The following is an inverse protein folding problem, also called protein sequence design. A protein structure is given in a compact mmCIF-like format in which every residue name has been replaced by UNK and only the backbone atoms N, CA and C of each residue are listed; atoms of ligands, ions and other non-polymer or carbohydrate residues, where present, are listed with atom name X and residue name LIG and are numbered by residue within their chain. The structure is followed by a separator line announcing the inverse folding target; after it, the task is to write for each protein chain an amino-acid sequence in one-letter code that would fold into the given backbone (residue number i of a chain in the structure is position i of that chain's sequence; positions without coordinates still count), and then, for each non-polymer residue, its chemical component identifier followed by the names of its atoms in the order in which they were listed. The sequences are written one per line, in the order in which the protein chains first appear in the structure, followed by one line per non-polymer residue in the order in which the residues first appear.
data_IF_658518501733
#
_entry.id   IF_658518501733
#
_cell.length_a   1.000
_cell.length_b   1.000
_cell.length_c   1.000
_cell.angle_alpha   90.00
_cell.angle_beta   90.00
_cell.angle_gamma   90.00
#
_symmetry.space_group_name_H-M   'P 1'
#
loop_
_entity.id
_entity.type
_entity.pdbx_description
1 polymer ?
#
# COMPACT_ATOMS: atom_id res chain seq x y z
N UNK A 1 15.41 72.04 44.22
CA UNK A 1 17.37 72.09 43.97
C UNK A 1 17.78 70.82 43.07
N UNK A 2 18.58 71.53 42.62
CA UNK A 2 19.59 70.58 41.62
C UNK A 2 19.33 69.55 40.34
N UNK A 3 19.34 69.96 39.29
CA UNK A 3 19.41 69.29 37.74
C UNK A 3 20.43 68.12 38.09
N UNK A 4 20.40 67.20 37.68
CA UNK A 4 21.65 66.98 36.54
C UNK A 4 21.11 65.60 35.73
N UNK A 5 22.09 66.34 34.17
CA UNK A 5 22.01 65.53 32.80
C UNK A 5 22.33 64.05 32.81
N UNK A 6 21.66 63.19 32.21
CA UNK A 6 22.40 62.17 31.71
C UNK A 6 22.16 62.23 30.24
N UNK A 7 22.97 61.80 29.31
CA UNK A 7 22.75 62.04 27.59
C UNK A 7 22.31 61.08 27.42
N UNK A 8 21.55 61.09 26.38
CA UNK A 8 20.93 60.47 25.36
C UNK A 8 22.41 59.98 24.37
N UNK A 9 22.62 58.52 24.49
CA UNK A 9 23.68 57.72 23.58
C UNK A 9 22.87 56.99 22.39
N UNK A 10 22.63 57.46 21.54
CA UNK A 10 21.16 56.63 20.18
C UNK A 10 22.16 56.12 19.99
N UNK A 11 21.67 54.17 20.21
CA UNK A 11 22.31 53.11 19.46
C UNK A 11 21.74 52.93 18.18
N UNK A 12 22.17 53.38 17.25
CA UNK A 12 21.69 52.68 15.63
C UNK A 12 21.77 51.27 15.62
N UNK A 13 20.47 50.44 15.69
CA UNK A 13 20.21 49.26 15.58
C UNK A 13 20.48 48.88 14.11
N UNK A 14 21.41 48.80 13.46
CA UNK A 14 21.06 48.54 11.74
C UNK A 14 20.32 46.75 12.04
N UNK A 15 19.45 47.04 11.64
CA UNK A 15 18.75 45.43 11.28
C UNK A 15 19.43 45.06 9.87
N UNK A 16 19.90 43.79 9.72
CA UNK A 16 20.48 43.43 8.51
C UNK A 16 19.39 42.53 8.42
N UNK A 17 18.69 42.88 7.89
CA UNK A 17 17.69 41.64 7.26
C UNK A 17 18.28 40.76 6.16
N UNK A 18 18.83 39.94 6.77
CA UNK A 18 18.78 38.69 6.06
C UNK A 18 17.74 38.05 5.42
N UNK A 19 17.11 38.17 3.83
CA UNK A 19 16.40 37.36 3.53
C UNK A 19 16.80 36.03 2.81
N UNK A 20 16.64 35.17 4.18
CA UNK A 20 17.13 33.69 3.73
C UNK A 20 16.12 33.40 2.64
N UNK A 21 16.18 33.33 1.24
CA UNK A 21 15.50 32.37 0.03
C UNK A 21 15.43 30.65 0.36
N UNK A 22 14.61 30.38 0.89
CA UNK A 22 14.62 28.95 1.27
C UNK A 22 14.20 29.07 -0.28
N UNK A 23 14.66 28.21 -1.43
CA UNK A 23 14.80 27.59 -2.37
C UNK A 23 14.20 26.58 -2.40
N UNK A 24 12.68 26.63 -2.08
CA UNK A 24 11.76 25.14 -2.27
C UNK A 24 12.79 24.74 -3.63
N UNK A 25 13.51 23.48 -3.71
CA UNK A 25 13.61 22.85 -4.97
C UNK A 25 12.42 21.88 -5.42
N UNK A 26 11.76 22.68 -6.27
CA UNK A 26 10.91 22.14 -6.76
C UNK A 26 11.34 21.09 -8.21
N UNK A 27 10.96 19.92 -8.31
CA UNK A 27 11.25 18.79 -9.08
C UNK A 27 11.11 20.28 -10.67
N UNK A 28 12.24 20.30 -11.33
CA UNK A 28 12.35 21.53 -12.66
C UNK A 28 12.88 20.32 -13.48
N UNK A 29 11.94 20.49 -14.64
CA UNK A 29 12.99 19.93 -15.82
C UNK A 29 14.18 20.83 -16.15
N UNK A 30 14.75 19.98 -16.55
CA UNK A 30 16.76 20.39 -16.74
C UNK A 30 16.78 19.68 -18.57
N UNK A 31 17.67 20.39 -18.72
CA UNK A 31 18.39 19.66 -19.97
C UNK A 31 19.40 19.06 -20.02
N UNK A 32 19.12 17.95 -20.22
CA UNK A 32 19.85 16.09 -20.48
C UNK A 32 20.87 16.60 -21.77
N UNK A 33 21.99 16.32 -21.55
CA UNK A 33 23.52 16.12 -22.65
C UNK A 33 23.33 14.52 -23.06
N UNK A 34 23.58 14.68 -24.51
CA UNK A 34 23.85 13.23 -24.53
C UNK A 34 25.58 12.77 -23.83
N UNK A 35 26.51 11.82 -24.28
CA UNK A 35 27.62 11.55 -23.51
C UNK A 35 29.11 12.81 -24.67
N UNK A 36 28.60 12.33 -25.78
CA UNK A 36 28.69 13.13 -27.23
C UNK A 36 28.47 14.15 -27.56
N UNK A 37 27.70 15.18 -26.71
CA UNK A 37 27.25 16.75 -26.44
C UNK A 37 26.60 16.27 -27.89
N UNK A 38 26.27 15.67 -28.73
CA UNK A 38 25.38 15.84 -29.72
C UNK A 38 23.69 15.78 -29.85
N UNK A 39 23.29 15.75 -28.40
CA UNK A 39 22.37 15.96 -28.23
C UNK A 39 21.51 16.28 -27.16
N UNK A 40 20.59 17.09 -27.18
CA UNK A 40 19.76 17.45 -25.70
C UNK A 40 18.70 17.05 -25.74
N UNK A 41 18.14 17.16 -24.66
CA UNK A 41 16.91 16.83 -24.54
C UNK A 41 15.99 17.60 -23.00
N UNK A 42 14.86 17.95 -22.78
CA UNK A 42 14.34 18.68 -21.54
C UNK A 42 13.68 17.29 -20.49
N UNK A 43 14.03 16.97 -19.55
CA UNK A 43 12.95 16.49 -18.49
C UNK A 43 13.59 16.43 -17.35
N UNK A 44 12.63 15.87 -16.06
CA UNK A 44 12.59 15.68 -14.85
C UNK A 44 13.44 14.68 -14.50
N UNK A 45 14.07 14.28 -13.93
CA UNK A 45 14.79 13.22 -12.99
C UNK A 45 14.00 12.51 -12.17
N UNK A 46 13.72 11.18 -12.91
CA UNK A 46 12.59 10.25 -11.85
C UNK A 46 13.47 9.38 -10.67
N UNK A 47 14.43 9.12 -11.23
CA UNK A 47 15.58 7.54 -10.53
C UNK A 47 16.90 7.90 -11.15
N UNK A 48 17.79 6.98 -10.49
CA UNK A 48 19.19 6.82 -11.22
C UNK A 48 19.11 5.61 -9.90
N UNK A 49 19.42 4.19 -10.61
CA UNK A 49 20.00 2.98 -10.10
C UNK A 49 21.51 2.98 -10.55
N UNK A 50 21.87 3.07 -8.92
CA UNK A 50 23.75 2.81 -8.69
C UNK A 50 23.92 1.57 -9.29
N UNK A 51 22.67 0.51 -9.14
CA UNK A 51 23.37 -0.86 -9.76
C UNK A 51 23.45 -1.33 -10.90
N UNK A 52 22.69 -0.78 -11.73
CA UNK A 52 22.14 -1.13 -12.90
C UNK A 52 23.06 0.24 -14.05
N UNK A 53 23.50 1.22 -13.61
CA UNK A 53 23.42 2.28 -14.02
C UNK A 53 22.79 3.02 -14.80
N UNK A 54 21.22 2.81 -14.51
CA UNK A 54 20.67 3.30 -15.29
C UNK A 54 19.84 4.73 -14.65
N UNK A 55 19.30 5.91 -15.73
CA UNK A 55 18.60 6.47 -14.75
C UNK A 55 17.44 7.11 -16.22
N UNK A 56 16.58 7.32 -15.13
CA UNK A 56 14.75 7.47 -15.81
C UNK A 56 14.40 9.26 -15.52
N UNK A 57 14.21 9.26 -16.83
CA UNK A 57 13.71 10.85 -16.80
C UNK A 57 12.26 10.80 -17.75
N UNK A 58 11.52 11.98 -16.83
CA UNK A 58 10.01 12.22 -17.34
C UNK A 58 10.10 13.02 -18.40
N UNK A 59 9.53 13.17 -19.62
CA UNK A 59 9.75 14.59 -20.78
C UNK A 59 8.24 15.12 -20.31
N UNK A 60 8.44 16.42 -20.66
CA UNK A 60 7.44 17.26 -20.61
C UNK A 60 6.08 17.08 -21.48
N UNK A 61 6.18 15.94 -22.03
CA UNK A 61 4.77 15.64 -22.95
C UNK A 61 4.36 14.31 -21.85
N UNK A 62 5.17 14.02 -20.81
CA UNK A 62 4.82 12.93 -19.86
C UNK A 62 5.41 11.51 -19.98
N UNK A 63 6.10 11.15 -21.40
CA UNK A 63 6.95 10.24 -21.88
C UNK A 63 8.26 9.75 -20.46
N UNK A 64 8.48 8.84 -20.29
CA UNK A 64 9.54 7.94 -19.43
C UNK A 64 10.16 7.82 -20.38
N UNK A 65 11.61 8.13 -20.10
CA UNK A 65 12.30 7.57 -20.91
C UNK A 65 13.90 6.30 -20.03
N UNK A 66 14.30 5.94 -20.13
CA UNK A 66 14.94 5.00 -19.48
C UNK A 66 16.13 4.34 -20.14
N UNK A 67 17.48 5.29 -19.58
CA UNK A 67 18.64 4.70 -20.31
C UNK A 67 20.01 4.32 -19.79
N UNK A 68 20.82 4.27 -19.78
CA UNK A 68 22.14 3.92 -19.36
C UNK A 68 23.11 4.89 -19.55
N UNK A 69 23.51 4.92 -18.11
CA UNK A 69 24.28 6.50 -17.33
C UNK A 69 25.53 6.59 -18.59
N UNK A 70 26.18 5.57 -19.64
CA UNK A 70 26.85 5.89 -20.65
C UNK A 70 26.78 6.53 -21.54
N UNK A 71 25.40 7.14 -21.87
CA UNK A 71 24.59 7.69 -23.15
C UNK A 71 24.32 9.35 -22.40
N UNK A 72 24.92 9.41 -21.79
CA UNK A 72 25.12 10.81 -20.73
C UNK A 72 26.28 11.60 -20.49
N UNK A 73 26.29 12.50 -20.47
CA UNK A 73 27.25 13.73 -20.07
C UNK A 73 27.85 13.18 -18.82
N UNK A 74 28.94 13.42 -18.43
CA UNK A 74 29.38 13.21 -16.98
C UNK A 74 28.75 14.53 -15.82
N UNK A 75 28.45 15.68 -16.23
CA UNK A 75 27.89 16.64 -15.70
C UNK A 75 26.40 15.82 -15.32
N UNK A 76 25.37 15.41 -15.84
CA UNK A 76 24.49 15.04 -15.89
C UNK A 76 24.39 13.25 -15.37
N UNK A 77 25.26 12.89 -15.35
CA UNK A 77 25.67 11.13 -14.62
C UNK A 77 25.90 11.70 -12.64
N UNK A 78 26.90 12.71 -12.97
CA UNK A 78 27.01 13.38 -11.54
C UNK A 78 25.49 13.85 -10.98
N UNK A 79 24.62 14.49 -11.43
CA UNK A 79 23.61 15.25 -11.16
C UNK A 79 22.99 14.06 -10.75
N UNK A 80 22.16 12.81 -11.60
CA UNK A 80 21.68 11.95 -11.50
C UNK A 80 22.15 11.43 -10.07
N UNK A 81 23.13 10.72 -10.26
CA UNK A 81 23.91 10.24 -8.92
C UNK A 81 23.67 10.74 -7.50
N UNK A 82 23.78 12.48 -7.38
CA UNK A 82 23.74 12.97 -6.28
C UNK A 82 21.96 12.96 -6.49
N UNK A 83 21.11 13.69 -6.92
CA UNK A 83 20.21 13.95 -6.83
C UNK A 83 18.71 12.46 -6.77
N UNK A 84 19.40 11.51 -7.78
CA UNK A 84 18.50 10.44 -7.91
C UNK A 84 18.27 9.77 -6.66
N UNK A 85 19.14 10.14 -5.65
CA UNK A 85 18.93 9.02 -4.28
C UNK A 85 17.48 10.22 -3.33
N UNK A 86 17.71 11.32 -3.83
CA UNK A 86 16.50 12.42 -3.19
C UNK A 86 15.66 12.06 -4.06
N UNK A 87 15.08 11.99 -5.27
CA UNK A 87 13.67 11.71 -5.80
C UNK A 87 13.30 10.35 -5.11
N UNK A 88 14.09 8.97 -4.85
CA UNK A 88 13.73 8.41 -4.21
C UNK A 88 13.50 7.70 -2.95
N UNK A 89 13.96 8.75 -2.00
CA UNK A 89 13.61 9.26 -0.59
C UNK A 89 12.88 10.57 0.18
N UNK A 90 11.65 10.46 -0.67
CA UNK A 90 10.77 11.38 -0.35
C UNK A 90 9.66 10.44 -0.03
N UNK A 91 9.88 9.78 1.54
CA UNK A 91 8.55 9.01 2.23
C UNK A 91 8.10 10.51 3.05
N UNK A 92 6.68 10.21 2.81
CA UNK A 92 5.60 10.71 3.23
C UNK A 92 5.48 11.82 4.51
N UNK A 93 5.13 13.06 3.99
CA UNK A 93 3.97 13.68 4.78
C UNK A 93 2.88 13.77 4.07
N UNK A 94 1.69 13.96 4.24
CA UNK A 94 0.44 14.21 3.70
C UNK A 94 0.52 14.97 2.53
N UNK A 95 1.03 15.38 1.11
CA UNK A 95 0.73 15.85 -0.07
C UNK A 95 0.43 15.42 -0.70
N UNK A 96 -0.46 15.61 -1.34
CA UNK A 96 -0.81 15.09 -3.26
C UNK A 96 -0.54 14.18 -3.44
N UNK A 97 -1.87 12.92 -3.74
CA UNK A 97 -1.93 11.99 -4.23
C UNK A 97 -2.00 12.31 -5.78
N UNK A 98 -0.42 11.91 -5.74
CA UNK A 98 -0.11 12.03 -7.53
C UNK A 98 -0.46 11.01 -8.45
N UNK A 99 -1.63 11.55 -9.22
CA UNK A 99 -2.43 10.36 -9.92
C UNK A 99 -1.60 9.30 -10.37
N UNK A 100 -1.71 8.20 -9.91
CA UNK A 100 -1.29 6.38 -9.89
C UNK A 100 -1.72 6.15 -11.67
N UNK A 101 -0.45 6.18 -12.21
CA UNK A 101 -0.16 5.43 -13.50
C UNK A 101 -1.61 5.03 -13.53
N UNK A 102 -2.06 4.95 -14.98
CA UNK A 102 -3.59 4.44 -15.27
C UNK A 102 -2.89 2.96 -15.96
N UNK A 103 -1.82 2.85 -16.59
CA UNK A 103 -1.47 1.96 -16.51
C UNK A 103 0.19 1.39 -15.59
N UNK A 104 0.48 0.53 -15.03
CA UNK A 104 1.70 0.46 -14.22
C UNK A 104 2.49 -0.51 -15.68
N UNK A 105 3.89 0.05 -15.10
CA UNK A 105 5.12 -1.05 -16.22
C UNK A 105 4.94 -2.05 -16.24
N UNK A 106 5.69 -3.12 -16.43
CA UNK A 106 5.56 -4.30 -16.41
C UNK A 106 6.19 -4.67 -14.76
N UNK A 107 6.10 -5.86 -13.92
CA UNK A 107 7.22 -5.63 -13.08
C UNK A 107 8.34 -5.79 -13.31
N UNK A 108 9.35 -5.40 -12.99
CA UNK A 108 10.36 -5.10 -13.31
C UNK A 108 11.32 -6.62 -12.65
N UNK A 109 10.60 -7.96 -12.35
CA UNK A 109 11.31 -9.05 -11.42
C UNK A 109 12.30 -8.74 -10.63
N UNK A 110 12.40 -7.83 -10.33
CA UNK A 110 13.57 -7.04 -9.36
C UNK A 110 12.95 -7.96 -7.71
N UNK A 111 14.09 -8.30 -6.99
CA UNK A 111 13.91 -8.28 -5.65
C UNK A 111 13.51 -7.75 -4.52
N UNK A 112 12.75 -7.37 -3.92
CA UNK A 112 12.55 -5.81 -3.11
C UNK A 112 14.32 -5.86 -2.04
N UNK A 113 14.30 -4.64 -1.88
CA UNK A 113 15.82 -4.02 -0.83
C UNK A 113 15.33 -4.75 0.35
N UNK A 114 16.13 -5.74 0.89
CA UNK A 114 15.78 -6.59 2.34
C UNK A 114 16.82 -6.06 3.26
N UNK A 115 17.35 -4.52 2.81
CA UNK A 115 17.66 -4.01 3.75
C UNK A 115 16.74 -3.29 5.10
N UNK A 116 15.19 -3.04 4.11
CA UNK A 116 14.01 -2.34 4.75
C UNK A 116 13.26 -3.11 5.14
N UNK A 117 13.18 -3.28 6.15
CA UNK A 117 11.96 -3.40 7.00
C UNK A 117 10.75 -3.82 6.15
N UNK A 118 10.30 -5.49 5.78
CA UNK A 118 8.73 -5.79 5.52
C UNK A 118 7.49 -4.76 5.38
N UNK A 119 7.31 -3.99 4.49
CA UNK A 119 5.63 -3.34 4.63
C UNK A 119 5.18 -3.90 4.62
N UNK A 120 3.92 -4.35 5.73
CA UNK A 120 2.91 -5.37 5.79
C UNK A 120 1.61 -3.87 5.46
N UNK A 121 0.52 -4.84 4.70
CA UNK A 121 -0.31 -4.36 4.26
C UNK A 121 -1.64 -5.47 4.62
N UNK A 122 -2.49 -4.43 5.91
CA UNK A 122 -3.36 -6.14 6.31
C UNK A 122 -4.87 -5.85 5.46
N UNK A 123 -5.40 -6.91 4.77
CA UNK A 123 -6.38 -7.00 4.10
C UNK A 123 -7.45 -7.83 5.29
N UNK A 124 -8.27 -7.28 5.37
CA UNK A 124 -9.59 -7.64 6.48
C UNK A 124 -11.11 -7.25 5.70
N UNK A 125 -11.82 -8.26 6.20
CA UNK A 125 -13.51 -7.49 5.74
C UNK A 125 -14.25 -9.36 5.32
N UNK A 126 -14.85 -9.07 4.42
CA UNK A 126 -15.57 -10.41 4.27
C UNK A 126 -15.43 -10.88 2.87
N UNK A 127 -16.48 -11.24 1.91
CA UNK A 127 -16.53 -12.33 0.78
C UNK A 127 -15.66 -11.17 -0.50
N UNK A 128 -16.41 -10.62 -0.71
CA UNK A 128 -15.76 -9.09 -1.19
C UNK A 128 -13.72 -9.41 -1.01
N UNK A 129 -12.88 -9.12 0.25
CA UNK A 129 -12.09 -8.63 0.20
C UNK A 129 -11.69 -10.33 0.09
N UNK A 130 -12.27 -11.61 0.52
CA UNK A 130 -11.58 -12.88 0.52
C UNK A 130 -11.26 -13.12 -1.30
N UNK A 131 -12.37 -12.37 -2.61
CA UNK A 131 -12.65 -12.65 -3.39
C UNK A 131 -12.88 -14.34 -3.76
N UNK A 132 -13.82 -14.18 -4.79
CA UNK A 132 -14.24 -15.44 -5.13
C UNK A 132 -13.82 -15.21 -7.36
N UNK A 133 -13.57 -14.48 -7.60
CA UNK A 133 -12.56 -13.84 -9.18
C UNK A 133 -11.97 -15.24 -9.42
N UNK A 134 -12.20 -15.83 -10.78
CA UNK A 134 -11.64 -16.58 -11.36
C UNK A 134 -10.21 -16.54 -12.29
N UNK A 135 -9.12 -16.94 -12.36
CA UNK A 135 -8.10 -16.51 -12.81
C UNK A 135 -8.21 -17.19 -14.03
N UNK A 136 -8.88 -18.12 -14.42
CA UNK A 136 -8.70 -19.46 -15.63
C UNK A 136 -10.25 -19.79 -16.14
N UNK A 137 -10.21 -20.06 -17.00
CA UNK A 137 -11.62 -20.33 -17.54
C UNK A 137 -12.59 -19.87 -18.48
N UNK A 138 -13.22 -20.28 -19.62
CA UNK A 138 -13.28 -19.45 -21.10
C UNK A 138 -14.59 -18.80 -20.62
N UNK A 139 -14.84 -18.12 -19.59
CA UNK A 139 -16.27 -17.14 -19.20
C UNK A 139 -15.63 -15.72 -19.37
N UNK A 140 -16.41 -14.62 -20.13
CA UNK A 140 -15.90 -13.31 -20.28
C UNK A 140 -15.49 -13.02 -18.77
N UNK A 141 -15.78 -13.18 -17.73
CA UNK A 141 -15.64 -12.93 -16.38
C UNK A 141 -14.22 -13.50 -15.62
N UNK A 142 -13.67 -13.98 -16.42
CA UNK A 142 -11.84 -14.62 -15.66
C UNK A 142 -11.15 -13.59 -16.28
N UNK A 143 -10.13 -13.43 -15.26
CA UNK A 143 -9.25 -13.12 -15.46
C UNK A 143 -8.34 -12.93 -16.62
N UNK A 144 -8.01 -14.43 -16.83
CA UNK A 144 -7.73 -15.01 -18.11
C UNK A 144 -7.91 -14.10 -19.43
N UNK A 145 -9.57 -14.35 -19.62
CA UNK A 145 -10.15 -13.42 -20.64
C UNK A 145 -9.66 -12.01 -20.42
N UNK A 146 -9.40 -11.08 -19.49
CA UNK A 146 -9.55 -9.91 -19.30
C UNK A 146 -8.55 -9.30 -19.99
N UNK A 147 -7.39 -10.36 -19.35
CA UNK A 147 -5.97 -10.04 -19.95
C UNK A 147 -5.11 -10.56 -21.07
N UNK A 148 -5.51 -11.63 -21.45
CA UNK A 148 -4.73 -12.11 -22.70
C UNK A 148 -5.40 -11.82 -23.91
N UNK A 149 -7.50 -11.86 -23.63
CA UNK A 149 -8.31 -11.41 -25.00
C UNK A 149 -8.51 -10.08 -25.27
N UNK A 150 -8.81 -9.04 -23.86
CA UNK A 150 -9.26 -8.05 -23.75
C UNK A 150 -8.02 -7.20 -23.83
N UNK A 151 -6.72 -7.62 -23.31
CA UNK A 151 -5.34 -7.03 -23.31
C UNK A 151 -5.56 -5.54 -21.89
N UNK A 152 -6.49 -6.16 -21.35
CA UNK A 152 -6.81 -5.21 -19.89
C UNK A 152 -5.81 -5.63 -18.82
N UNK A 153 -5.00 -4.58 -17.91
CA UNK A 153 -3.96 -5.46 -17.12
C UNK A 153 -3.07 -6.08 -17.59
N UNK A 154 -2.16 -4.93 -18.21
CA UNK A 154 -0.97 -5.71 -19.25
C UNK A 154 0.20 -6.14 -18.03
N UNK A 155 0.44 -5.69 -16.88
CA UNK A 155 1.17 -5.83 -16.18
C UNK A 155 1.35 -6.99 -15.48
N UNK A 156 -0.13 -7.52 -15.82
CA UNK A 156 0.02 -9.23 -15.67
C UNK A 156 0.12 -10.53 -16.09
N UNK A 157 0.63 -10.31 -17.33
CA UNK A 157 1.25 -11.23 -18.02
C UNK A 157 2.55 -10.54 -18.53
N UNK A 158 3.27 -11.50 -18.65
CA UNK A 158 4.60 -11.59 -18.83
C UNK A 158 4.99 -11.49 -20.62
N UNK A 159 6.23 -11.64 -21.44
CA UNK A 159 6.29 -11.69 -22.45
C UNK A 159 5.94 -13.14 -22.77
N UNK A 160 6.03 -14.20 -22.45
CA UNK A 160 5.90 -15.26 -22.77
C UNK A 160 4.50 -15.85 -22.18
N UNK A 161 3.75 -14.76 -22.24
CA UNK A 161 1.94 -14.90 -21.61
C UNK A 161 1.85 -15.86 -20.98
N UNK A 162 2.85 -16.14 -19.79
CA UNK A 162 2.53 -16.45 -18.63
C UNK A 162 2.25 -15.35 -17.74
N UNK A 163 1.73 -15.73 -16.63
CA UNK A 163 1.25 -14.96 -15.26
C UNK A 163 2.17 -14.22 -14.88
N UNK A 164 2.47 -13.05 -14.51
CA UNK A 164 3.39 -12.41 -13.75
C UNK A 164 4.06 -13.06 -12.57
N UNK A 165 4.87 -12.66 -11.94
CA UNK A 165 5.51 -13.61 -10.50
C UNK A 165 6.15 -12.28 -9.89
N UNK A 166 5.66 -11.35 -8.88
CA UNK A 166 6.11 -10.19 -8.21
C UNK A 166 7.70 -10.80 -7.00
N UNK A 167 8.47 -10.96 -7.45
CA UNK A 167 9.41 -11.28 -6.14
C UNK A 167 9.85 -10.21 -5.07
N UNK A 168 8.89 -9.33 -4.93
CA UNK A 168 8.74 -8.28 -4.27
C UNK A 168 7.64 -8.27 -3.13
N UNK A 169 6.47 -8.85 -3.82
CA UNK A 169 5.82 -9.15 -2.85
C UNK A 169 5.61 -10.30 -2.60
N UNK A 170 4.94 -10.31 -1.38
CA UNK A 170 4.40 -11.66 -0.82
C UNK A 170 3.28 -11.22 -0.72
N UNK A 171 2.10 -12.51 -1.46
CA UNK A 171 1.32 -12.82 -0.85
C UNK A 171 0.63 -14.21 0.03
N UNK A 172 -0.20 -13.67 1.11
CA UNK A 172 0.11 -14.33 2.65
C UNK A 172 -2.10 -14.62 2.59
N UNK A 173 -2.63 -15.70 2.71
CA UNK A 173 -3.76 -15.02 3.08
C UNK A 173 -4.22 -16.47 3.67
N UNK A 174 -5.14 -16.20 5.45
CA UNK A 174 -4.96 -16.77 6.20
C UNK A 174 -6.40 -17.16 7.04
N UNK A 175 -7.07 -17.29 7.22
CA UNK A 175 -8.20 -17.84 7.78
C UNK A 175 -8.45 -18.95 9.12
N UNK A 176 -9.82 -18.92 9.69
CA UNK A 176 -10.66 -19.73 11.20
C UNK A 176 -9.87 -19.61 12.01
N UNK A 177 -10.47 -20.23 12.89
CA UNK A 177 -9.97 -20.20 14.43
C UNK A 177 -9.04 -21.55 15.13
N UNK A 178 -8.36 -21.66 13.79
CA UNK A 178 -6.98 -22.67 14.06
C UNK A 178 -5.95 -22.46 12.78
N UNK A 179 -6.28 -21.18 12.18
CA UNK A 179 -5.56 -20.19 11.45
C UNK A 179 -5.39 -21.35 10.33
N UNK A 180 -5.81 -21.59 9.00
CA UNK A 180 -5.36 -22.04 8.23
C UNK A 180 -4.83 -21.28 7.50
N UNK A 181 -3.82 -22.04 6.55
CA UNK A 181 -2.60 -21.19 5.24
C UNK A 181 -3.47 -21.53 3.86
N UNK A 182 -3.57 -20.54 3.01
CA UNK A 182 -4.34 -20.86 2.17
C UNK A 182 -3.77 -20.52 0.98
N UNK A 183 -2.86 -19.21 1.17
CA UNK A 183 -1.43 -18.82 0.11
C UNK A 183 -0.56 -18.80 1.35
N UNK A 184 0.77 -19.10 0.60
CA UNK A 184 1.68 -18.53 0.91
C UNK A 184 2.46 -18.53 0.06
N UNK A 185 2.97 -17.76 -1.07
CA UNK A 185 3.71 -17.28 -2.31
C UNK A 185 3.92 -16.18 -2.67
N UNK A 186 4.76 -15.71 -3.28
CA UNK A 186 5.07 -14.81 -4.36
C UNK A 186 4.26 -14.14 -5.17
N UNK A 187 3.62 -12.77 -5.05
CA UNK A 187 2.22 -12.63 -5.74
C UNK A 187 2.31 -12.54 -7.37
N UNK A 188 1.42 -13.49 -7.91
CA UNK A 188 1.01 -14.01 -8.83
C UNK A 188 -1.06 -14.33 -8.76
N UNK A 189 -1.53 -14.29 -10.12
CA UNK A 189 -2.86 -15.01 -10.53
C UNK A 189 -2.56 -16.24 -9.80
N UNK A 190 -4.19 -16.43 -8.53
CA UNK A 190 -3.64 -18.09 -8.70
C UNK A 190 -4.90 -18.38 -8.19
N UNK A 191 -5.76 -19.68 -7.92
CA UNK A 191 -6.80 -19.63 -7.92
C UNK A 191 -7.95 -19.26 -8.08
N UNK A 192 -8.53 -18.83 -7.11
CA UNK A 192 -9.39 -17.52 -6.64
C UNK A 192 -8.38 -16.48 -6.05
N UNK A 193 -8.98 -15.42 -7.13
CA UNK A 193 -8.39 -13.78 -6.79
C UNK A 193 -9.60 -12.94 -6.05
N UNK A 194 -9.32 -12.02 -5.50
CA UNK A 194 -9.90 -10.68 -4.86
C UNK A 194 -8.87 -9.42 -4.93
N UNK A 195 -8.83 -8.54 -4.41
CA UNK A 195 -8.42 -7.08 -4.49
C UNK A 195 -6.91 -7.20 -4.35
N UNK A 196 -6.06 -8.38 -3.64
CA UNK A 196 -4.84 -8.40 -3.31
C UNK A 196 -3.87 -8.42 -4.87
N UNK A 197 -4.45 -8.74 -5.78
CA UNK A 197 -3.47 -8.79 -6.86
C UNK A 197 -3.38 -7.33 -7.67
N UNK A 198 -4.48 -6.38 -7.75
CA UNK A 198 -4.20 -5.38 -8.07
C UNK A 198 -3.96 -4.22 -7.22
N UNK A 199 -3.55 -4.82 -5.61
CA UNK A 199 -3.15 -3.71 -4.88
C UNK A 199 -1.93 -4.39 -4.44
N UNK A 200 -1.19 -5.60 -4.33
CA UNK A 200 0.00 -5.81 -4.38
C UNK A 200 1.06 -5.30 -5.41
N UNK A 201 0.20 -5.35 -6.93
CA UNK A 201 0.87 -4.93 -8.12
C UNK A 201 1.30 -3.63 -8.04
N UNK A 202 0.36 -2.77 -7.56
CA UNK A 202 0.70 -1.45 -7.24
C UNK A 202 1.53 -1.07 -6.42
N UNK A 203 1.26 -1.53 -4.82
CA UNK A 203 2.01 -1.72 -3.59
C UNK A 203 3.90 -1.83 -3.90
N UNK A 204 4.09 -2.94 -4.81
CA UNK A 204 5.77 -3.29 -5.21
C UNK A 204 5.60 -2.32 -6.39
N UNK A 205 4.91 -1.68 -7.31
CA UNK A 205 5.93 -0.75 -7.98
C UNK A 205 5.84 0.76 -7.36
N UNK A 206 5.10 1.07 -6.08
CA UNK A 206 5.22 2.38 -5.53
C UNK A 206 6.94 2.72 -4.29
N UNK A 207 6.25 0.65 -3.83
CA UNK A 207 7.42 0.56 -2.49
C UNK A 207 8.55 0.16 -2.85
N UNK A 208 9.66 0.61 -2.59
CA UNK A 208 11.25 -0.09 -3.05
C UNK A 208 11.57 -1.25 -1.82
N UNK A 209 10.70 -1.24 -0.35
CA UNK A 209 10.88 -2.17 0.55
C UNK A 209 10.05 -3.27 0.46
N UNK A 210 10.58 -4.68 0.71
CA UNK A 210 10.00 -5.89 0.95
C UNK A 210 8.24 -5.37 1.04
N UNK A 211 7.54 -6.18 0.69
CA UNK A 211 5.88 -5.91 0.78
C UNK A 211 5.04 -7.18 1.15
N UNK A 212 4.78 -7.07 1.97
CA UNK A 212 3.61 -8.33 2.60
C UNK A 212 2.22 -8.33 2.63
N UNK A 213 1.39 -8.03 1.42
CA UNK A 213 -0.06 -8.82 1.25
C UNK A 213 -0.69 -9.73 2.27
N UNK A 214 -0.81 -9.45 3.37
CA UNK A 214 -1.48 -10.00 4.75
C UNK A 214 -2.85 -10.55 4.65
N UNK A 215 -3.92 -11.07 3.77
CA UNK A 215 -5.06 -11.13 3.61
C UNK A 215 -5.69 -12.39 5.04
N UNK A 216 -6.58 -11.57 5.78
CA UNK A 216 -7.05 -12.41 7.39
C UNK A 216 -8.08 -11.91 7.02
N UNK A 217 -9.32 -12.84 7.10
CA UNK A 217 -10.88 -12.71 6.40
C UNK A 217 -11.50 -13.76 6.07
N UNK A 218 -13.26 -13.88 6.19
CA UNK A 218 -13.49 -15.23 5.87
C UNK A 218 -15.19 -14.74 5.31
N UNK A 219 -15.26 -15.40 4.50
CA UNK A 219 -16.69 -14.87 3.69
C UNK A 219 -17.85 -14.95 3.99
N UNK A 220 -18.95 -14.19 3.94
CA UNK A 220 -20.17 -14.30 4.82
C UNK A 220 -20.30 -13.57 6.13
N UNK A 221 -19.66 -12.79 6.50
CA UNK A 221 -19.44 -12.01 7.95
C UNK A 221 -19.91 -10.47 7.93
N UNK A 222 -20.64 -10.33 9.06
CA UNK A 222 -21.41 -9.24 9.17
C UNK A 222 -20.57 -8.01 9.94
N UNK A 223 -20.48 -7.16 9.91
CA UNK A 223 -20.17 -6.05 11.33
C UNK A 223 -20.58 -5.93 12.38
N UNK A 224 -21.73 -6.23 12.40
CA UNK A 224 -22.75 -5.82 13.30
C UNK A 224 -22.53 -7.41 14.01
N UNK A 225 -22.68 -7.99 13.95
CA UNK A 225 -22.25 -9.34 14.80
C UNK A 225 -21.00 -10.29 14.41
N UNK A 226 -20.16 -10.73 13.41
CA UNK A 226 -19.15 -11.65 13.17
C UNK A 226 -18.08 -11.08 13.66
N UNK A 227 -18.22 -9.36 12.92
CA UNK A 227 -17.09 -8.71 13.11
C UNK A 227 -16.27 -7.71 13.94
N UNK A 228 -17.90 -7.63 15.05
CA UNK A 228 -17.95 -6.34 15.79
C UNK A 228 -16.41 -6.38 16.95
N UNK A 229 -16.24 -5.13 16.73
CA UNK A 229 -15.03 -4.74 17.94
C UNK A 229 -15.22 -4.54 19.58
N UNK A 230 -13.76 -5.09 19.95
CA UNK A 230 -13.92 -4.97 21.36
C UNK A 230 -14.08 -3.55 21.84
N UNK A 231 -14.99 -3.21 23.10
CA UNK A 231 -15.78 -1.92 23.13
C UNK A 231 -17.25 -1.91 23.00
N UNK A 232 -17.68 -3.25 21.63
CA UNK A 232 -18.78 -2.48 21.18
C UNK A 232 -20.22 -2.75 22.36
N UNK A 233 -21.33 -1.85 22.21
CA UNK A 233 -21.65 -2.13 23.67
C UNK A 233 -23.56 -2.76 22.70
N UNK A 234 -23.75 -3.47 23.61
CA UNK A 234 -25.24 -4.21 23.65
C UNK A 234 -26.53 -3.02 23.25
N UNK A 235 -27.22 -2.95 22.30
CA UNK A 235 -28.35 -2.36 21.94
C UNK A 235 -29.38 -3.03 21.48
N UNK A 236 -30.80 -2.37 21.25
CA UNK A 236 -32.21 -2.30 21.16
C UNK A 236 -32.42 -2.18 20.22
N UNK A 237 -33.14 -2.87 19.44
CA UNK A 237 -33.81 -2.30 18.06
C UNK A 237 -35.09 -3.41 17.98
N UNK A 238 -36.22 -2.75 17.57
CA UNK A 238 -37.31 -3.12 17.28
C UNK A 238 -37.96 -4.51 17.87
N UNK A 239 -37.82 -4.33 19.27
CA UNK A 239 -37.86 -5.10 20.51
C UNK A 239 -37.23 -6.21 20.67
N UNK A 240 -36.24 -6.19 19.95
CA UNK A 240 -34.85 -7.20 19.88
C UNK A 240 -33.54 -6.61 20.77
N UNK A 241 -33.05 -7.48 21.39
CA UNK A 241 -31.50 -6.81 21.91
C UNK A 241 -30.67 -7.52 21.03
N UNK A 242 -29.86 -6.69 20.46
CA UNK A 242 -28.60 -6.82 19.80
C UNK A 242 -27.34 -7.02 20.72
N UNK A 243 -26.28 -8.08 20.74
CA UNK A 243 -25.50 -8.17 21.33
C UNK A 243 -23.84 -6.94 21.21
N UNK A 244 -23.49 -7.28 22.50
CA UNK A 244 -22.22 -5.71 22.43
C UNK A 244 -21.00 -7.28 22.54
N UNK A 245 -20.00 -6.73 21.71
CA UNK A 245 -18.31 -7.46 22.18
C UNK A 245 -18.77 -8.57 22.66
N UNK A 246 -18.21 -9.83 22.45
CA UNK A 246 -18.13 -11.42 23.39
C UNK A 246 -19.84 -11.65 23.87
N UNK A 247 -21.16 -10.96 23.66
CA UNK A 247 -22.36 -11.54 23.86
C UNK A 247 -22.56 -12.80 22.79
N UNK A 248 -23.71 -13.38 23.19
CA UNK A 248 -24.18 -14.41 22.67
C UNK A 248 -25.66 -14.79 23.05
N UNK A 249 -26.77 -14.73 21.92
CA UNK A 249 -26.15 -15.08 20.80
C UNK A 249 -26.62 -13.83 19.78
N UNK A 250 -26.83 -13.89 18.40
CA UNK A 250 -26.73 -12.94 17.57
C UNK A 250 -27.96 -11.65 17.68
N UNK A 251 -28.78 -12.27 18.50
CA UNK A 251 -30.11 -11.42 18.85
C UNK A 251 -30.79 -12.26 19.85
N UNK A 252 -31.92 -11.18 20.68
CA UNK A 252 -32.63 -12.16 21.24
C UNK A 252 -34.31 -11.19 21.88
N UNK A 253 -35.39 -11.48 22.30
CA UNK A 253 -36.49 -10.86 22.75
C UNK A 253 -36.27 -10.00 24.10
N UNK A 254 -36.70 -8.77 24.31
CA UNK A 254 -36.39 -7.99 25.22
C UNK A 254 -37.48 -8.50 26.14
N UNK A 255 -36.87 -8.67 26.92
CA UNK A 255 -37.43 -8.82 28.33
C UNK A 255 -37.00 -10.63 28.28
N UNK A 256 -36.47 -11.31 27.33
CA UNK A 256 -35.97 -12.81 28.00
C UNK A 256 -34.67 -12.78 27.85
N UNK A 257 -34.08 -14.12 28.28
CA UNK A 257 -32.70 -14.29 29.00
C UNK A 257 -32.21 -14.91 27.34
N UNK A 258 -30.82 -14.34 27.06
CA UNK A 258 -30.52 -15.31 25.99
C UNK A 258 -29.92 -16.26 26.33
N UNK A 259 -30.21 -17.31 25.14
CA UNK A 259 -29.58 -18.50 25.18
C UNK A 259 -28.11 -18.54 24.10
N UNK A 260 -27.24 -18.75 25.04
CA UNK A 260 -25.75 -18.97 24.35
C UNK A 260 -25.83 -19.99 23.52
N UNK A 261 -24.58 -19.59 22.25
CA UNK A 261 -24.75 -20.74 21.30
C UNK A 261 -23.03 -20.60 21.04
N UNK A 262 -22.47 -21.48 20.20
CA UNK A 262 -20.89 -21.82 20.00
C UNK A 262 -20.15 -20.93 19.00
N UNK A 263 -21.05 -19.82 19.21
CA UNK A 263 -20.60 -18.39 18.14
C UNK A 263 -21.11 -17.11 19.18
N UNK A 264 -20.09 -15.90 19.25
CA UNK A 264 -20.03 -14.79 19.65
C UNK A 264 -20.22 -13.56 19.33
N UNK A 265 -20.68 -12.52 19.42
CA UNK A 265 -19.99 -11.00 18.87
C UNK A 265 -18.87 -11.16 18.93
N UNK A 266 -17.91 -10.50 17.25
CA UNK A 266 -16.51 -10.77 16.97
C UNK A 266 -15.66 -11.23 17.30
N UNK A 267 -16.07 -12.72 16.88
CA UNK A 267 -15.24 -14.00 17.31
C UNK A 267 -14.72 -14.39 15.96
N UNK A 268 -15.08 -13.12 14.60
CA UNK A 268 -14.37 -13.06 13.74
C UNK A 268 -13.51 -12.09 13.89
N UNK A 269 -13.54 -11.14 14.04
CA UNK A 269 -12.67 -10.55 14.52
C UNK A 269 -11.35 -10.60 15.53
N UNK A 270 -11.68 -11.07 16.45
CA UNK A 270 -10.62 -11.87 17.17
C UNK A 270 -9.70 -12.98 16.35
N UNK A 271 -10.10 -14.01 15.65
CA UNK A 271 -9.98 -14.80 14.98
C UNK A 271 -9.11 -14.31 14.13
N UNK A 272 -9.42 -12.88 13.06
CA UNK A 272 -8.96 -12.95 11.99
C UNK A 272 -7.65 -11.82 12.31
N UNK A 273 -7.80 -11.43 13.66
CA UNK A 273 -6.61 -10.33 14.46
C UNK A 273 -5.46 -11.35 15.10
N UNK A 274 -6.12 -12.54 15.39
CA UNK A 274 -5.20 -13.20 16.14
C UNK A 274 -4.53 -13.74 15.46
N UNK A 275 -4.94 -14.35 13.92
CA UNK A 275 -4.10 -14.65 12.50
C UNK A 275 -3.27 -13.96 12.12
N UNK A 276 -3.66 -12.73 11.97
CA UNK A 276 -2.82 -12.15 11.22
C UNK A 276 -1.47 -11.54 12.19
N UNK A 277 -1.39 -12.05 13.74
CA UNK A 277 -0.44 -11.65 14.72
C UNK A 277 0.61 -12.88 14.66
N UNK A 278 -0.44 -14.03 14.24
CA UNK A 278 0.57 -15.41 14.01
C UNK A 278 1.77 -15.50 12.94
N UNK A 279 0.99 -14.66 11.90
CA UNK A 279 2.24 -15.07 10.61
C UNK A 279 3.06 -13.45 11.14
N UNK A 280 2.58 -12.45 11.43
CA UNK A 280 3.83 -11.43 12.19
C UNK A 280 4.67 -12.09 12.71
N UNK A 281 4.34 -13.02 14.03
CA UNK A 281 5.20 -13.23 14.91
C UNK A 281 6.08 -14.35 14.03
N UNK A 282 5.95 -14.94 13.05
CA UNK A 282 6.63 -15.95 12.40
C UNK A 282 7.20 -15.35 11.18
N UNK A 283 7.42 -13.87 10.88
CA UNK A 283 7.63 -13.17 9.29
C UNK A 283 8.71 -14.42 8.69
N UNK A 284 9.45 -14.73 8.93
CA UNK A 284 10.67 -15.53 8.39
C UNK A 284 10.03 -16.68 7.52
N UNK A 285 8.63 -17.25 8.12
CA UNK A 285 8.05 -18.30 7.12
C UNK A 285 6.96 -17.45 6.31
N UNK A 286 6.98 -16.77 6.00
CA UNK A 286 5.85 -16.14 5.38
C UNK A 286 6.52 -14.61 4.33
N UNK A 287 7.84 -14.39 4.73
CA UNK A 287 8.84 -13.45 3.94
C UNK A 287 9.64 -14.23 3.77
N UNK A 288 10.46 -15.09 3.41
CA UNK A 288 12.16 -16.10 3.46
C UNK A 288 12.79 -14.75 3.42
N UNK A 289 13.39 -14.60 3.93
CA UNK A 289 14.70 -13.49 4.69
C UNK A 289 14.91 -12.18 5.58
N UNK A 290 13.56 -12.05 5.57
CA UNK A 290 12.47 -10.78 6.79
C UNK A 290 13.08 -10.97 8.11
N UNK A 291 13.81 -9.83 8.84
CA UNK A 291 13.56 -10.34 10.43
C UNK A 291 13.21 -9.12 10.74
N UNK A 292 12.35 -7.93 9.86
CA UNK A 292 11.80 -6.96 10.52
C UNK A 292 10.83 -6.38 9.96
N UNK A 293 9.33 -5.74 10.71
CA UNK A 293 8.41 -5.54 9.53
C UNK A 293 7.64 -3.89 10.04
N UNK A 294 7.11 -3.30 9.67
CA UNK A 294 6.44 -2.21 9.91
C UNK A 294 4.56 -2.49 9.09
N UNK A 295 4.05 -2.38 9.78
CA UNK A 295 2.34 -2.21 9.44
C UNK A 295 2.55 -1.01 8.84
N UNK A 296 2.06 -0.77 7.32
CA UNK A 296 2.47 -0.01 6.61
C UNK A 296 0.79 0.65 6.17
N UNK A 297 0.28 -0.42 6.22
CA UNK A 297 -1.52 0.10 5.63
C UNK A 297 -2.71 -1.08 6.34
N UNK A 298 -3.76 -0.76 6.49
CA UNK A 298 -4.76 -1.41 6.35
C UNK A 298 -6.31 -1.29 5.19
N UNK A 299 -6.45 -2.43 4.70
CA UNK A 299 -8.12 -2.28 3.67
C UNK A 299 -9.01 -3.13 4.30
N UNK A 300 -10.15 -2.61 4.30
CA UNK A 300 -11.15 -3.10 4.07
C UNK A 300 -12.01 -3.16 3.31
N UNK A 301 -12.64 -4.07 3.52
CA UNK A 301 -13.77 -4.32 2.73
C UNK A 301 -15.19 -5.61 2.87
N UNK A 302 -16.07 -4.79 3.34
CA UNK A 302 -17.32 -5.04 4.01
C UNK A 302 -18.15 -4.23 3.77
N UNK A 303 -19.57 -5.20 4.26
CA UNK A 303 -21.09 -4.50 3.71
C UNK A 303 -21.85 -5.74 3.25
N UNK A 304 -21.93 -6.42 2.63
CA UNK A 304 -23.00 -7.28 1.53
C UNK A 304 -23.79 -7.90 2.99
N UNK A 305 -23.22 -8.28 4.02
CA UNK A 305 -23.96 -9.49 4.78
C UNK A 305 -24.53 -8.50 5.42
N UNK A 306 -24.30 -7.54 5.86
CA UNK A 306 -25.11 -6.40 6.86
C UNK A 306 -26.08 -5.43 6.15
N UNK A 307 -25.97 -5.29 4.72
CA UNK A 307 -26.99 -5.21 3.96
C UNK A 307 -28.68 -5.61 4.21
N UNK A 308 -28.54 -6.69 4.26
CA UNK A 308 -29.74 -7.62 4.76
C UNK A 308 -30.67 -7.34 5.84
N UNK A 309 -29.55 -6.91 7.23
CA UNK A 309 -30.24 -6.85 8.31
C UNK A 309 -30.13 -5.37 8.78
N UNK A 310 -31.32 -5.02 8.42
CA UNK A 310 -31.43 -3.47 9.10
C UNK A 310 -31.18 -3.35 10.82
N UNK A 311 -31.21 -3.99 11.25
CA UNK A 311 -30.65 -3.85 12.33
C UNK A 311 -28.66 -3.57 12.36
N UNK A 312 -28.02 -4.04 11.61
CA UNK A 312 -26.82 -4.17 11.09
C UNK A 312 -26.46 -2.77 10.34
N UNK A 313 -27.52 -2.68 9.30
CA UNK A 313 -27.08 -1.46 8.39
C UNK A 313 -27.61 -0.19 9.38
#
# INVERSE_FOLDING_TARGET
MKNKHLNHLKFKCLVVTAVASLLLAGAHARTWTSADGSKTFEGELQSYDARKGKVTVTLSNGKRLTFSQDRLSEADVAFAKENGRKASGSSSSGGDIKELPKVLPDPDGEEADMSKPVQVYILMGQSNMLGAGRVSGGNEGALENACKNKKLYPYLIDDADNWTVRQDVRNVRVNGRTMKVHQNNWLTPSGNIGPEIGIGHYLGHAVEAPVLVLKSCTGNRSLGWDLLPPGSKQYEFEGRIYPGYKESPESWAKGTAPRRIGWYAGLQYDDDIRNAKAVLADLGTYYPGATKYEVAGFFWWQGDKDFRNKAHA
#
